data_IF_781230919491
#
_entry.id   IF_781230919491
#
_cell.length_a   1.000
_cell.length_b   1.000
_cell.length_c   1.000
_cell.angle_alpha   90.00
_cell.angle_beta   90.00
_cell.angle_gamma   90.00
#
_symmetry.space_group_name_H-M   'P 1'
#
loop_
_entity.id
_entity.type
_entity.pdbx_description
1 polymer ?
#
# COMPACT_ATOMS: atom_id res chain seq x y z
N UNK A 1 -8.34 15.63 5.73
CA UNK A 1 -8.96 14.05 6.06
C UNK A 1 -7.85 12.89 5.18
N UNK A 2 -6.79 12.71 5.83
CA UNK A 2 -5.93 11.88 4.79
C UNK A 2 -5.48 10.74 5.77
N UNK A 3 -6.19 10.40 6.43
CA UNK A 3 -6.17 8.85 6.96
C UNK A 3 -6.18 7.52 6.03
N UNK A 4 -6.83 7.90 4.85
CA UNK A 4 -7.17 6.97 3.99
C UNK A 4 -6.02 6.55 3.10
N UNK A 5 -4.66 7.34 3.33
CA UNK A 5 -3.57 6.69 2.59
C UNK A 5 -2.52 5.65 2.76
N UNK A 6 -3.16 4.91 4.05
CA UNK A 6 -2.45 3.52 4.78
C UNK A 6 -3.05 2.43 4.52
N UNK A 7 -4.47 2.47 4.18
CA UNK A 7 -5.25 1.27 3.92
C UNK A 7 -5.14 0.50 2.65
N UNK A 8 -5.23 1.32 1.22
CA UNK A 8 -5.06 1.51 0.20
C UNK A 8 -3.78 0.09 -0.12
N UNK A 9 -2.47 0.50 0.65
CA UNK A 9 -1.01 -0.12 -0.31
C UNK A 9 -0.81 -1.45 0.08
N UNK A 10 -1.86 -2.11 1.53
CA UNK A 10 -1.35 -3.55 2.36
C UNK A 10 -2.29 -4.61 1.73
N UNK A 11 -3.50 -4.36 0.65
CA UNK A 11 -4.11 -5.58 0.51
C UNK A 11 -3.29 -6.06 -0.67
N UNK A 12 -2.28 -7.10 -0.42
CA UNK A 12 -1.73 -8.20 -1.51
C UNK A 12 -2.67 -9.39 -1.73
N UNK A 13 -3.36 -9.18 -2.99
CA UNK A 13 -3.91 -10.33 -2.90
C UNK A 13 -2.86 -11.39 -3.06
N UNK A 14 -3.30 -12.26 -2.12
CA UNK A 14 -2.49 -13.76 -2.17
C UNK A 14 -3.12 -14.83 -2.25
N UNK A 15 -3.06 -14.79 -4.03
CA UNK A 15 -3.85 -15.91 -4.94
C UNK A 15 -2.60 -16.73 -4.99
N UNK A 16 -2.44 -18.19 -5.05
CA UNK A 16 -1.83 -19.19 -5.67
C UNK A 16 -0.09 -19.24 -5.37
N UNK A 17 0.24 -19.18 -4.40
CA UNK A 17 1.39 -19.48 -4.09
C UNK A 17 2.00 -21.06 -3.31
N UNK A 18 0.38 -21.79 -3.25
CA UNK A 18 0.32 -23.36 -2.17
C UNK A 18 1.12 -24.12 -2.48
N UNK A 19 1.73 -24.74 -3.68
CA UNK A 19 2.39 -25.76 -4.37
C UNK A 19 3.75 -25.72 -4.32
N UNK A 20 4.51 -25.14 -3.46
CA UNK A 20 5.62 -26.14 -4.28
C UNK A 20 6.68 -25.96 -2.57
N UNK A 21 6.96 -27.49 -2.19
CA UNK A 21 7.43 -27.64 -0.69
C UNK A 21 8.96 -27.45 -1.13
N UNK A 22 9.85 -27.32 0.01
CA UNK A 22 11.26 -27.46 0.00
C UNK A 22 12.66 -28.13 -1.25
N UNK A 23 13.07 -26.79 -1.52
CA UNK A 23 14.70 -26.83 -1.46
C UNK A 23 15.10 -25.34 -1.86
N UNK A 24 15.47 -24.77 -1.03
CA UNK A 24 16.13 -23.22 -1.18
C UNK A 24 17.57 -23.44 -1.14
N UNK A 25 17.79 -23.98 -2.31
CA UNK A 25 19.34 -23.49 -3.20
C UNK A 25 18.87 -22.71 -3.77
N UNK A 26 20.84 -21.72 -4.28
CA UNK A 26 20.97 -20.72 -4.57
C UNK A 26 19.99 -20.80 -6.08
N UNK A 27 19.48 -21.11 -6.23
CA UNK A 27 18.37 -20.85 -7.50
C UNK A 27 17.52 -20.05 -7.43
N UNK A 28 16.40 -20.12 -6.05
CA UNK A 28 15.39 -19.30 -5.19
C UNK A 28 16.23 -17.77 -5.45
N UNK A 29 17.04 -17.25 -5.26
CA UNK A 29 17.35 -15.94 -5.48
C UNK A 29 17.55 -15.46 -7.11
N UNK A 30 17.21 -16.35 -8.06
CA UNK A 30 17.12 -15.77 -9.46
C UNK A 30 15.10 -15.92 -9.43
N UNK A 31 14.93 -17.18 -9.23
CA UNK A 31 13.07 -16.78 -9.05
C UNK A 31 12.56 -15.23 -7.81
N UNK A 32 13.32 -15.20 -6.58
CA UNK A 32 12.53 -14.40 -6.09
C UNK A 32 13.52 -12.73 -6.40
N UNK A 33 13.76 -12.67 -7.68
CA UNK A 33 14.57 -11.53 -8.28
C UNK A 33 13.29 -11.51 -9.51
N UNK A 34 12.85 -12.80 -10.05
CA UNK A 34 12.15 -12.52 -11.40
C UNK A 34 10.57 -12.29 -10.59
N UNK A 35 10.20 -12.64 -9.58
CA UNK A 35 8.76 -12.48 -8.90
C UNK A 35 8.96 -10.88 -8.39
N UNK A 36 10.09 -10.29 -7.97
CA UNK A 36 10.03 -8.88 -7.67
C UNK A 36 9.82 -7.96 -8.51
N UNK A 37 10.86 -8.33 -9.21
CA UNK A 37 10.96 -7.27 -10.91
C UNK A 37 9.41 -7.75 -11.71
N UNK A 38 8.53 -9.05 -11.98
CA UNK A 38 7.46 -9.17 -12.45
C UNK A 38 6.35 -8.41 -11.31
N UNK A 39 6.43 -8.72 -10.21
CA UNK A 39 5.45 -7.79 -9.48
C UNK A 39 5.22 -5.74 -9.33
N UNK A 40 6.45 -5.62 -9.39
CA UNK A 40 6.85 -4.27 -9.42
C UNK A 40 6.48 -3.66 -11.13
N UNK A 41 6.61 -4.41 -12.27
CA UNK A 41 6.11 -4.47 -13.05
C UNK A 41 4.46 -4.44 -13.48
N UNK A 42 3.67 -5.13 -13.32
CA UNK A 42 2.20 -5.40 -13.34
C UNK A 42 1.86 -4.13 -12.27
N UNK A 43 2.40 -3.79 -10.83
CA UNK A 43 1.84 -2.49 -10.15
C UNK A 43 2.18 -1.54 -11.34
N UNK A 44 3.21 -1.13 -11.83
CA UNK A 44 3.15 0.70 -12.39
C UNK A 44 3.06 0.37 -13.65
N UNK A 45 1.69 -0.69 -14.26
CA UNK A 45 1.08 -0.63 -15.47
C UNK A 45 -0.23 -0.68 -14.78
N UNK A 46 -0.74 -0.76 -13.32
CA UNK A 46 -2.07 -0.48 -12.71
C UNK A 46 -2.30 0.85 -12.28
N UNK A 47 -0.62 1.25 -11.69
CA UNK A 47 -1.01 2.85 -11.23
C UNK A 47 -0.90 3.87 -12.41
N UNK A 48 -0.07 3.65 -13.25
CA UNK A 48 0.63 4.79 -14.10
C UNK A 48 -0.73 5.55 -15.19
N UNK A 49 -0.90 4.85 -15.91
CA UNK A 49 -2.64 5.00 -16.55
C UNK A 49 -3.08 5.75 -16.45
N UNK A 50 -3.98 4.95 -15.02
CA UNK A 50 -4.68 5.77 -14.43
C UNK A 50 -4.30 7.63 -14.27
N UNK A 51 -3.12 7.32 -13.51
CA UNK A 51 -2.40 8.59 -12.63
C UNK A 51 -2.05 9.73 -14.66
N UNK A 52 -1.57 9.31 -15.11
CA UNK A 52 -1.46 9.94 -16.48
C UNK A 52 -2.72 10.41 -16.98
N UNK A 53 -3.58 9.55 -16.66
CA UNK A 53 -4.63 10.43 -17.87
C UNK A 53 -5.80 11.27 -16.64
N UNK A 54 -5.82 11.29 -15.38
CA UNK A 54 -5.97 12.39 -14.45
C UNK A 54 -5.03 13.40 -14.78
N UNK A 55 -3.64 13.31 -14.76
CA UNK A 55 -2.90 14.48 -15.30
C UNK A 55 -3.02 15.37 -16.51
N UNK A 56 -2.96 14.41 -17.34
CA UNK A 56 -4.03 15.08 -18.88
C UNK A 56 -5.42 15.47 -18.30
N UNK A 57 -6.45 15.04 -18.12
CA UNK A 57 -7.48 15.78 -17.67
C UNK A 57 -7.15 17.37 -16.77
N UNK A 58 -7.09 16.85 -16.06
CA UNK A 58 -5.79 18.35 -15.03
C UNK A 58 -5.38 19.20 -16.25
N UNK A 59 -4.41 18.99 -16.72
CA UNK A 59 -4.12 19.47 -18.18
C UNK A 59 -5.08 20.65 -18.93
N UNK A 60 -5.63 19.34 -19.66
CA UNK A 60 -7.04 20.43 -20.51
C UNK A 60 -7.98 21.54 -19.73
N UNK A 61 -8.10 21.08 -18.47
CA UNK A 61 -9.32 21.74 -17.55
C UNK A 61 -8.99 23.25 -17.50
N UNK A 62 -9.76 24.14 -17.39
CA UNK A 62 -9.37 25.19 -17.47
C UNK A 62 -8.71 26.16 -16.25
N UNK A 63 -8.41 27.30 -15.49
CA UNK A 63 -7.64 27.40 -14.63
C UNK A 63 -8.27 27.98 -13.46
N UNK A 64 -9.57 27.58 -13.27
CA UNK A 64 -10.99 28.33 -12.76
C UNK A 64 -11.01 26.93 -11.90
N UNK A 65 -11.44 25.88 -12.98
CA UNK A 65 -11.85 24.42 -12.77
C UNK A 65 -10.46 23.54 -12.13
N UNK A 66 -9.62 23.90 -11.99
CA UNK A 66 -7.75 23.44 -11.68
C UNK A 66 -8.18 23.63 -10.14
N UNK A 67 -8.54 25.12 -9.44
CA UNK A 67 -8.25 25.58 -8.37
C UNK A 67 -9.26 25.02 -7.93
N UNK A 68 -10.59 25.32 -8.34
CA UNK A 68 -12.03 24.30 -7.91
C UNK A 68 -11.98 23.02 -7.36
N UNK A 69 -11.53 21.67 -8.40
CA UNK A 69 -11.40 20.50 -7.99
C UNK A 69 -10.56 19.70 -7.51
N UNK A 70 -9.18 20.47 -7.97
CA UNK A 70 -7.86 19.86 -6.99
C UNK A 70 -7.24 20.99 -6.34
N UNK A 71 -7.46 22.00 -5.56
CA UNK A 71 -6.60 22.86 -4.87
C UNK A 71 -5.49 23.07 -5.68
N UNK A 72 -4.78 23.75 -6.99
CA UNK A 72 -3.91 23.73 -7.27
C UNK A 72 -3.46 25.03 -7.13
N UNK A 73 -3.07 25.70 -5.74
CA UNK A 73 -2.75 27.24 -5.26
C UNK A 73 -2.38 28.31 -6.79
N UNK A 74 -1.08 27.98 -7.82
CA UNK A 74 -0.60 28.02 -8.72
C UNK A 74 -1.34 27.36 -10.03
N UNK A 75 -2.42 27.43 -10.59
CA UNK A 75 -2.92 26.60 -11.64
C UNK A 75 -1.96 27.18 -12.47
N UNK A 76 -1.63 28.44 -13.23
CA UNK A 76 -0.69 28.94 -14.26
C UNK A 76 0.55 28.05 -14.36
N UNK A 77 1.50 27.76 -13.50
CA UNK A 77 2.73 27.24 -13.13
C UNK A 77 2.12 25.31 -13.58
N UNK A 78 1.36 25.35 -14.03
CA UNK A 78 0.60 23.57 -13.90
C UNK A 78 1.55 22.89 -15.71
N UNK A 79 2.62 22.53 -15.33
CA UNK A 79 3.08 21.42 -16.51
C UNK A 79 2.49 20.13 -16.61
N UNK A 80 2.21 19.64 -17.57
CA UNK A 80 2.21 18.10 -17.42
C UNK A 80 3.78 17.80 -17.43
N UNK A 81 4.62 17.95 -17.86
CA UNK A 81 5.72 17.31 -18.28
C UNK A 81 6.34 17.01 -16.49
N UNK A 82 6.86 17.82 -15.93
CA UNK A 82 6.71 18.23 -14.65
C UNK A 82 6.14 17.09 -13.54
N UNK A 83 4.28 16.76 -14.30
CA UNK A 83 3.81 16.56 -13.25
C UNK A 83 4.07 14.99 -13.41
N UNK A 84 4.13 14.32 -14.78
CA UNK A 84 4.27 13.24 -15.39
C UNK A 84 5.72 12.60 -14.70
N UNK A 85 6.59 13.50 -14.64
CA UNK A 85 7.99 13.06 -14.50
C UNK A 85 8.06 13.10 -12.66
N UNK A 86 7.12 12.98 -12.11
CA UNK A 86 7.28 13.68 -10.66
C UNK A 86 7.92 14.74 -9.78
N UNK A 87 8.97 15.61 -10.83
CA UNK A 87 9.11 17.08 -10.33
C UNK A 87 8.35 18.08 -9.66
N UNK A 88 7.11 17.82 -9.77
CA UNK A 88 5.75 18.48 -9.17
C UNK A 88 4.37 17.91 -8.69
N UNK A 89 4.56 17.78 -7.40
CA UNK A 89 3.67 17.12 -6.46
C UNK A 89 2.02 17.77 -6.10
N UNK A 90 1.41 17.44 -6.90
CA UNK A 90 0.00 18.17 -6.21
C UNK A 90 -1.05 17.62 -5.81
N UNK A 91 -1.39 18.07 -4.28
CA UNK A 91 -2.78 17.47 -3.48
C UNK A 91 -2.42 16.25 -3.22
N UNK A 92 -2.97 15.05 -4.00
CA UNK A 92 -2.68 13.85 -3.84
C UNK A 92 -1.70 12.78 -4.59
N UNK A 93 -1.04 13.59 -5.68
CA UNK A 93 -0.32 13.10 -6.48
C UNK A 93 1.63 12.69 -6.09
N UNK A 94 1.59 13.74 -4.72
CA UNK A 94 2.93 13.68 -3.70
C UNK A 94 3.11 12.30 -3.36
N UNK A 95 2.29 11.22 -2.94
CA UNK A 95 2.65 10.13 -2.19
C UNK A 95 3.39 9.51 -3.22
N UNK A 96 2.82 9.95 -5.24
CA UNK A 96 3.60 7.89 -5.60
C UNK A 96 4.92 8.35 -5.87
N UNK A 97 5.31 9.17 -6.07
CA UNK A 97 7.16 9.59 -5.91
C UNK A 97 7.87 9.27 -4.73
N UNK A 98 7.08 9.09 -3.34
CA UNK A 98 7.65 7.99 -2.09
C UNK A 98 7.21 6.56 -2.45
N UNK A 99 6.16 6.27 -2.90
CA UNK A 99 6.00 4.72 -3.13
C UNK A 99 6.90 4.11 -4.46
N UNK A 100 7.09 4.89 -5.38
CA UNK A 100 7.81 4.35 -6.13
C UNK A 100 9.42 4.41 -5.65
N UNK A 101 9.89 5.65 -5.14
CA UNK A 101 11.39 5.82 -4.28
C UNK A 101 11.26 4.13 -3.26
N UNK A 102 10.42 4.00 -2.91
CA UNK A 102 10.49 3.24 -1.60
C UNK A 102 10.10 1.52 -2.34
N UNK A 103 9.69 1.28 -3.73
CA UNK A 103 9.91 0.04 -4.28
C UNK A 103 11.40 -0.49 -4.78
N UNK A 104 12.19 0.59 -5.25
CA UNK A 104 13.06 0.28 -5.04
C UNK A 104 14.51 -0.32 -3.81
N UNK A 105 14.03 0.08 -3.00
CA UNK A 105 14.87 -0.27 -1.83
C UNK A 105 13.92 -1.53 -1.29
N UNK A 106 12.73 -2.07 -1.68
CA UNK A 106 12.02 -3.96 -1.38
C UNK A 106 13.37 -4.53 -1.58
N UNK A 107 14.20 -4.82 -2.84
CA UNK A 107 14.63 -5.70 -3.01
C UNK A 107 16.11 -5.68 -2.37
N UNK A 108 16.40 -4.52 -1.77
CA UNK A 108 17.94 -4.57 -1.58
C UNK A 108 17.16 -4.93 -0.02
N UNK A 109 16.25 -4.74 0.98
CA UNK A 109 15.53 -5.13 1.83
C UNK A 109 15.41 -6.23 2.29
N UNK A 110 14.87 -6.90 1.25
CA UNK A 110 14.62 -8.48 0.93
C UNK A 110 16.09 -9.18 1.21
N UNK A 111 16.99 -9.52 0.22
CA UNK A 111 17.99 -9.42 0.06
C UNK A 111 18.81 -9.19 1.66
N UNK A 112 18.85 -8.34 2.50
CA UNK A 112 19.55 -8.13 3.34
C UNK A 112 18.75 -8.94 4.58
N UNK A 113 17.64 -9.15 4.85
CA UNK A 113 16.64 -10.05 5.38
C UNK A 113 17.36 -11.81 5.22
N UNK A 114 17.26 -11.93 3.98
CA UNK A 114 17.37 -13.31 3.46
C UNK A 114 18.83 -13.75 3.95
N UNK A 115 20.19 -12.85 3.55
CA UNK A 115 21.07 -12.49 4.40
C UNK A 115 21.52 -13.30 6.12
N UNK A 116 20.34 -12.43 6.63
CA UNK A 116 20.73 -12.65 8.50
C UNK A 116 19.51 -13.90 8.86
N UNK A 117 19.25 -14.74 8.00
CA UNK A 117 19.09 -16.18 8.03
C UNK A 117 17.98 -16.01 9.66
N UNK A 118 18.71 -16.83 10.56
CA UNK A 118 18.09 -16.90 11.71
C UNK A 118 18.56 -15.76 12.77
N UNK A 119 19.49 -14.88 12.15
CA UNK A 119 19.38 -13.75 13.07
C UNK A 119 18.25 -12.23 12.81
N UNK A 120 17.44 -12.58 12.19
CA UNK A 120 16.76 -11.76 11.71
C UNK A 120 16.25 -10.58 12.44
N UNK A 121 15.87 -11.78 13.50
CA UNK A 121 15.53 -10.78 14.84
C UNK A 121 16.12 -9.39 15.50
N UNK A 122 17.60 -9.44 15.88
CA UNK A 122 18.41 -8.56 16.39
C UNK A 122 18.47 -7.51 15.42
N UNK A 123 18.44 -7.21 14.36
CA UNK A 123 17.82 -6.28 13.80
C UNK A 123 16.83 -5.36 13.63
N UNK A 124 15.55 -6.15 13.80
CA UNK A 124 14.01 -5.97 13.54
C UNK A 124 13.62 -5.26 14.86
N UNK A 125 13.87 -5.82 16.32
CA UNK A 125 14.00 -5.27 17.32
C UNK A 125 14.00 -3.74 17.28
N UNK A 126 15.32 -3.27 17.52
CA UNK A 126 16.03 -2.09 17.38
C UNK A 126 15.33 -1.16 16.32
N UNK A 127 14.78 -1.74 15.11
CA UNK A 127 14.54 -1.07 13.90
C UNK A 127 12.90 -0.76 14.15
N UNK A 128 12.52 -1.58 14.73
CA UNK A 128 10.96 -1.39 15.38
C UNK A 128 10.77 -0.24 16.31
N UNK A 129 11.75 -0.10 17.39
CA UNK A 129 12.04 0.91 18.10
C UNK A 129 12.45 2.38 17.83
N UNK A 130 12.81 2.18 17.18
CA UNK A 130 13.20 3.31 16.00
C UNK A 130 12.14 3.74 15.14
N UNK A 131 11.38 2.82 15.04
CA UNK A 131 10.34 3.54 13.63
C UNK A 131 9.34 3.79 14.95
N UNK A 132 8.87 3.30 15.73
CA UNK A 132 7.75 3.86 16.97
C UNK A 132 8.62 5.41 17.55
N UNK A 133 9.67 5.24 17.89
CA UNK A 133 10.24 6.35 18.62
C UNK A 133 10.25 7.77 17.22
N UNK A 134 10.82 7.17 15.93
CA UNK A 134 10.63 8.16 14.68
C UNK A 134 8.85 8.69 14.39
N UNK A 135 8.34 7.65 14.72
CA UNK A 135 6.64 7.66 14.70
C UNK A 135 6.26 8.69 15.88
N UNK A 136 6.82 8.65 16.95
CA UNK A 136 6.11 9.86 17.98
C UNK A 136 6.70 10.99 17.98
N UNK A 137 8.34 11.53 17.31
CA UNK A 137 8.75 12.58 17.81
C UNK A 137 9.12 13.60 16.41
N UNK A 138 8.82 12.49 15.41
CA UNK A 138 8.96 13.46 14.37
C UNK A 138 7.73 13.87 13.59
N UNK A 139 7.55 14.95 13.04
CA UNK A 139 6.48 15.87 12.13
C UNK A 139 6.34 15.23 10.94
N UNK A 140 5.34 15.06 10.89
CA UNK A 140 4.65 15.05 9.37
C UNK A 140 3.77 15.31 8.51
N UNK A 141 4.24 16.43 7.79
CA UNK A 141 3.31 17.36 7.29
C UNK A 141 3.20 16.62 5.23
N UNK A 142 2.27 16.77 4.57
CA UNK A 142 1.92 16.87 2.98
C UNK A 142 2.77 17.44 2.55
N UNK A 143 3.33 16.78 1.54
CA UNK A 143 5.03 17.36 0.70
C UNK A 143 6.10 17.00 0.64
N UNK A 144 6.55 16.72 2.21
CA UNK A 144 7.64 16.45 2.11
C UNK A 144 8.28 15.44 1.82
N UNK A 145 9.46 15.16 1.70
CA UNK A 145 10.85 14.55 1.14
C UNK A 145 10.69 12.80 1.15
N UNK A 146 10.80 12.05 0.95
CA UNK A 146 10.83 10.42 1.24
C UNK A 146 11.25 10.36 2.92
N UNK A 147 12.44 10.69 3.56
CA UNK A 147 13.34 10.63 4.74
C UNK A 147 11.69 10.55 5.71
N UNK A 148 11.06 11.34 6.16
CA UNK A 148 9.96 11.51 7.31
C UNK A 148 9.11 10.63 7.37
N UNK A 149 8.68 9.93 5.97
CA UNK A 149 8.05 9.18 6.09
C UNK A 149 8.23 7.53 5.51
N UNK A 150 9.75 7.43 6.02
CA UNK A 150 10.21 6.16 5.29
C UNK A 150 9.83 5.32 6.56
N UNK A 151 9.89 5.63 7.91
CA UNK A 151 9.57 4.66 9.03
C UNK A 151 8.03 3.87 8.99
N UNK A 152 7.24 4.68 8.11
CA UNK A 152 6.30 4.31 7.76
C UNK A 152 5.87 3.07 6.37
N UNK A 153 6.41 3.17 5.53
CA UNK A 153 7.22 1.96 4.85
C UNK A 153 7.75 1.16 5.45
N UNK A 154 8.75 1.55 6.25
CA UNK A 154 9.70 0.28 6.59
C UNK A 154 8.74 -0.76 7.87
N UNK A 155 8.01 -0.14 8.25
CA UNK A 155 6.92 -0.44 9.51
C UNK A 155 6.22 -1.78 8.75
N UNK A 156 5.39 -1.67 7.68
CA UNK A 156 4.31 -2.49 7.06
C UNK A 156 5.64 -3.24 6.24
N UNK A 157 6.68 -3.43 5.81
CA UNK A 157 7.82 -4.19 4.93
C UNK A 157 8.17 -5.48 6.18
N UNK A 158 8.47 -4.67 7.34
CA UNK A 158 8.90 -5.39 8.69
C UNK A 158 7.76 -6.10 8.96
N UNK A 159 6.15 -5.96 9.15
CA UNK A 159 5.29 -6.24 9.11
C UNK A 159 5.08 -7.78 8.47
N UNK A 160 5.53 -7.81 7.16
CA UNK A 160 5.39 -8.86 5.74
C UNK A 160 5.94 -9.82 6.17
N UNK A 161 7.36 -9.52 6.83
CA UNK A 161 8.76 -10.34 7.11
C UNK A 161 8.69 -10.95 8.25
N UNK A 162 8.08 -10.60 9.20
CA UNK A 162 7.48 -10.88 10.58
C UNK A 162 6.39 -11.99 10.50
N UNK A 163 5.36 -11.48 9.62
CA UNK A 163 4.35 -12.60 9.49
C UNK A 163 5.02 -14.06 8.73
N UNK A 164 5.70 -13.85 7.51
CA UNK A 164 5.80 -15.03 6.73
C UNK A 164 6.98 -15.87 7.49
N UNK A 165 7.52 -15.28 8.58
CA UNK A 165 8.27 -15.99 9.64
C UNK A 165 7.74 -16.41 10.54
N UNK A 166 6.38 -15.66 11.12
CA UNK A 166 6.12 -16.28 12.55
C UNK A 166 5.27 -17.64 11.88
N UNK A 167 4.55 -17.54 10.34
CA UNK A 167 3.67 -18.68 9.93
C UNK A 167 4.51 -19.57 9.54
N UNK A 168 5.89 -19.59 8.99
CA UNK A 168 7.03 -20.60 8.71
C UNK A 168 6.84 -21.46 9.99
N UNK A 169 7.15 -20.46 11.01
CA UNK A 169 7.71 -20.89 12.42
C UNK A 169 6.61 -21.91 13.54
N UNK A 170 4.94 -21.00 12.94
CA UNK A 170 3.70 -21.79 13.48
C UNK A 170 3.99 -23.45 12.57
N UNK A 171 3.70 -23.51 11.31
CA UNK A 171 3.60 -24.78 10.88
C UNK A 171 4.42 -25.39 10.90
N UNK A 172 6.03 -25.56 10.56
CA UNK A 172 7.40 -26.48 11.02
C UNK A 172 6.79 -27.18 12.08
N UNK A 173 6.80 -26.48 13.33
CA UNK A 173 6.18 -26.63 14.89
C UNK A 173 5.02 -27.65 15.16
N UNK A 174 4.27 -27.31 14.62
CA UNK A 174 2.93 -27.79 14.35
C UNK A 174 2.14 -26.92 15.60
N UNK A 175 3.11 -26.07 16.40
CA UNK A 175 2.42 -25.18 17.20
C UNK A 175 0.99 -24.89 17.43
N UNK A 176 0.18 -25.41 18.23
CA UNK A 176 -1.12 -24.91 18.48
C UNK A 176 -0.98 -24.26 19.62
N UNK A 177 -1.43 -23.17 19.21
CA UNK A 177 -0.99 -21.61 20.22
C UNK A 177 -2.42 -21.69 21.61
N UNK A 178 -1.79 -21.85 22.45
CA UNK A 178 -2.61 -21.98 24.15
C UNK A 178 -3.41 -20.62 23.97
N UNK A 179 -4.86 -21.12 24.58
CA UNK A 179 -5.68 -20.19 24.71
C UNK A 179 -5.42 -18.90 25.17
N UNK A 180 -4.39 -18.88 26.25
CA UNK A 180 -4.07 -17.79 27.37
C UNK A 180 -3.17 -16.94 26.34
N UNK A 181 -2.26 -17.50 25.75
CA UNK A 181 -1.68 -16.52 24.73
C UNK A 181 -2.28 -16.10 23.76
N UNK A 182 -3.40 -16.75 22.68
CA UNK A 182 -4.28 -16.23 22.04
C UNK A 182 -5.32 -15.24 22.92
N UNK A 183 -5.20 -15.39 23.81
CA UNK A 183 -6.42 -14.32 24.75
C UNK A 183 -5.58 -12.80 24.61
N UNK A 184 -4.29 -13.42 25.35
CA UNK A 184 -3.08 -11.96 25.57
C UNK A 184 -2.62 -11.08 24.21
N UNK A 185 -2.75 -11.71 22.96
CA UNK A 185 -2.36 -11.37 21.52
C UNK A 185 -3.73 -10.59 21.70
N UNK A 186 -5.70 -11.36 21.60
CA UNK A 186 -6.03 -10.34 21.22
C UNK A 186 -6.44 -9.07 21.90
N UNK A 187 -5.90 -9.39 23.09
CA UNK A 187 -6.50 -8.18 24.32
C UNK A 187 -5.44 -6.73 23.53
N UNK A 188 -3.94 -7.21 23.17
CA UNK A 188 -3.37 -5.75 22.72
C UNK A 188 -3.52 -5.58 21.48
N UNK A 189 -4.18 -6.60 20.56
CA UNK A 189 -4.54 -6.22 19.06
C UNK A 189 -5.97 -5.40 19.39
N UNK A 190 -6.82 -5.61 20.07
CA UNK A 190 -8.25 -4.59 20.34
C UNK A 190 -7.73 -3.57 20.92
N UNK A 191 -6.83 -3.09 21.84
CA UNK A 191 -6.31 -2.19 22.21
C UNK A 191 -5.54 -1.13 21.35
N UNK A 192 -4.94 -1.73 19.85
CA UNK A 192 -4.36 -0.83 19.55
C UNK A 192 -5.53 -0.69 18.46
N UNK A 193 -6.21 -1.36 17.73
CA UNK A 193 -7.46 -1.37 17.37
C UNK A 193 -8.27 -0.19 17.78
N UNK A 194 -8.03 -0.39 18.91
CA UNK A 194 -9.41 0.96 19.66
C UNK A 194 -8.18 2.41 20.08
N UNK A 195 -7.01 2.21 19.37
CA UNK A 195 -6.25 3.37 19.39
C UNK A 195 -6.12 4.03 18.02
N UNK A 196 -6.25 3.24 17.18
CA UNK A 196 -6.29 3.30 15.53
C UNK A 196 -7.30 4.46 15.61
N UNK A 197 -8.77 3.58 15.70
CA UNK A 197 -9.77 3.86 15.54
C UNK A 197 -9.82 5.75 16.40
N UNK A 198 -9.57 5.71 17.53
CA UNK A 198 -9.23 7.18 18.21
C UNK A 198 -8.54 7.86 17.37
N UNK A 199 -7.47 7.37 16.74
CA UNK A 199 -6.64 8.60 15.95
C UNK A 199 -7.27 9.43 14.99
N UNK A 200 -8.22 7.82 14.12
CA UNK A 200 -8.94 8.29 12.93
C UNK A 200 -10.22 9.41 13.21
N UNK A 201 -10.94 9.03 14.35
CA UNK A 201 -11.73 10.25 14.93
C UNK A 201 -11.87 10.89 15.46
N UNK A 202 -10.38 11.65 15.65
CA UNK A 202 -10.06 12.56 16.53
C UNK A 202 -10.01 12.58 17.68
N UNK A 203 -9.93 11.48 18.49
CA UNK A 203 -9.99 11.21 19.80
C UNK A 203 -11.58 10.51 20.43
N UNK A 204 -12.17 10.79 19.81
CA UNK A 204 -13.78 10.29 19.95
C UNK A 204 -13.95 8.95 20.88
N UNK A 205 -13.21 8.19 21.40
CA UNK A 205 -13.28 7.05 21.96
C UNK A 205 -12.55 7.70 23.14
N UNK A 206 -11.61 8.41 23.51
CA UNK A 206 -10.41 9.05 24.44
C UNK A 206 -11.23 9.96 25.10
N UNK A 207 -11.76 10.68 24.33
CA UNK A 207 -12.19 12.25 24.85
C UNK A 207 -12.92 11.55 25.98
N UNK A 208 -13.91 10.61 26.57
CA UNK A 208 -14.78 10.38 27.32
C UNK A 208 -14.24 9.48 28.28
N UNK A 209 -12.71 8.98 28.43
CA UNK A 209 -12.03 8.46 29.19
C UNK A 209 -10.41 9.27 29.69
N UNK A 210 -9.79 9.68 29.15
CA UNK A 210 -8.39 10.33 29.53
C UNK A 210 -8.12 11.34 28.37
N UNK A 211 -7.11 12.60 28.70
CA UNK A 211 -6.86 13.42 28.20
C UNK A 211 -5.88 13.16 27.35
N UNK A 212 -5.96 13.50 26.23
CA UNK A 212 -5.55 12.43 24.67
C UNK A 212 -3.67 13.21 24.93
N UNK A 213 -3.01 11.77 25.32
CA UNK A 213 -1.58 11.57 25.75
C UNK A 213 -0.75 11.87 24.14
N UNK A 214 -1.44 11.48 23.15
CA UNK A 214 -0.94 11.75 22.11
C UNK A 214 -0.26 13.24 21.45
N UNK A 215 0.73 14.09 21.52
CA UNK A 215 1.33 15.23 21.47
C UNK A 215 -0.05 15.80 20.35
N UNK A 216 -0.15 16.88 20.41
CA UNK A 216 -0.98 17.77 19.94
C UNK A 216 -0.72 18.46 18.40
N UNK A 217 0.26 17.80 17.91
CA UNK A 217 1.06 18.68 16.70
C UNK A 217 0.39 18.54 15.56
N UNK A 218 0.62 19.83 14.86
CA UNK A 218 -0.14 19.91 14.08
C UNK A 218 0.55 19.29 12.56
N UNK A 219 0.27 17.95 12.79
CA UNK A 219 0.90 17.02 11.52
C UNK A 219 -0.23 16.02 11.50
N UNK A 220 0.04 14.43 10.36
CA UNK A 220 -0.51 13.28 10.36
C UNK A 220 0.18 12.49 11.71
N UNK A 221 -0.69 12.18 12.05
CA UNK A 221 -0.06 11.24 13.16
C UNK A 221 0.44 9.76 12.64
N UNK A 222 0.97 9.05 13.50
CA UNK A 222 2.20 7.74 13.29
C UNK A 222 0.94 6.83 13.72
N UNK A 223 0.38 6.09 12.57
CA UNK A 223 -0.81 4.48 12.38
C UNK A 223 0.21 3.63 12.09
N UNK A 224 1.19 3.56 11.38
CA UNK A 224 1.83 2.53 10.99
C UNK A 224 1.99 1.54 11.93
N UNK A 225 2.47 1.57 12.86
CA UNK A 225 2.67 0.58 13.68
C UNK A 225 1.74 0.16 14.93
N UNK A 226 0.65 0.76 14.60
CA UNK A 226 -0.43 0.40 15.14
C UNK A 226 -1.22 -0.53 14.58
N UNK A 227 -0.96 -0.34 12.85
CA UNK A 227 -2.11 -0.98 12.20
C UNK A 227 -1.30 -2.51 12.05
N UNK A 228 -0.02 -2.50 11.80
CA UNK A 228 0.79 -3.50 11.63
C UNK A 228 0.67 -4.41 12.95
N UNK A 229 0.74 -4.14 14.12
CA UNK A 229 0.02 -4.76 15.51
C UNK A 229 -1.44 -5.48 15.30
N UNK A 230 -1.76 -4.58 14.51
CA UNK A 230 -3.48 -5.24 14.47
C UNK A 230 -3.22 -6.29 12.93
N UNK A 231 -2.80 -5.81 11.98
CA UNK A 231 -3.11 -6.55 10.86
C UNK A 231 -2.16 -8.01 10.95
N UNK A 232 -1.29 -7.99 11.38
CA UNK A 232 -0.10 -9.04 11.68
C UNK A 232 -0.52 -10.51 12.34
N UNK A 233 -1.22 -10.26 13.74
CA UNK A 233 -2.60 -11.36 14.64
C UNK A 233 -3.17 -11.29 13.85
N UNK A 234 -4.31 -10.67 12.99
CA UNK A 234 -5.31 -10.97 12.06
C UNK A 234 -5.17 -11.70 11.18
N UNK A 235 -4.13 -12.22 10.23
CA UNK A 235 -3.85 -12.64 9.61
C UNK A 235 -3.37 -14.00 9.60
N UNK A 236 -2.57 -13.96 11.07
CA UNK A 236 -1.86 -15.25 12.20
C UNK A 236 -2.90 -15.99 12.02
N UNK A 237 -4.02 -15.07 13.19
CA UNK A 237 -5.13 -15.87 13.80
C UNK A 237 -6.49 -14.97 13.29
N UNK A 238 -7.54 -15.66 12.31
CA UNK A 238 -8.69 -14.80 12.07
C UNK A 238 -9.29 -14.53 13.28
N UNK A 239 -10.07 -13.16 13.45
CA UNK A 239 -11.13 -13.09 14.28
C UNK A 239 -12.27 -12.66 13.68
N UNK A 240 -13.64 -12.15 14.13
CA UNK A 240 -14.67 -11.78 13.63
C UNK A 240 -14.36 -9.99 13.22
N UNK A 241 -13.30 -9.89 13.37
CA UNK A 241 -12.65 -8.42 12.72
C UNK A 241 -12.19 -8.83 11.09
N UNK A 242 -11.51 -9.55 11.17
CA UNK A 242 -11.21 -10.51 9.82
C UNK A 242 -12.21 -11.01 9.02
N UNK A 243 -13.51 -11.15 9.63
CA UNK A 243 -14.35 -11.65 8.65
C UNK A 243 -15.32 -10.46 8.15
N UNK A 244 -15.01 -9.32 8.89
CA UNK A 244 -15.32 -8.48 8.57
C UNK A 244 -15.02 -7.62 7.43
N UNK A 245 -13.37 -7.20 7.69
CA UNK A 245 -12.79 -7.18 6.39
C UNK A 245 -12.53 -7.69 5.36
N UNK A 246 -12.96 -8.85 5.30
CA UNK A 246 -13.00 -10.24 4.20
C UNK A 246 -14.65 -9.64 3.46
N UNK A 247 -15.39 -9.10 4.19
CA UNK A 247 -16.78 -8.53 3.46
C UNK A 247 -16.71 -8.52 1.78
N UNK A 248 -17.64 -8.69 0.88
CA UNK A 248 -17.65 -8.43 -0.50
C UNK A 248 -17.45 -7.35 -0.74
N UNK A 249 -18.12 -6.17 0.19
CA UNK A 249 -18.13 -4.67 -0.22
C UNK A 249 -16.81 -4.57 0.30
N UNK A 250 -16.00 -4.46 1.48
CA UNK A 250 -14.90 -4.13 1.42
C UNK A 250 -13.53 -4.66 0.88
N UNK A 251 -13.68 -5.80 0.10
CA UNK A 251 -12.97 -6.40 -0.77
C UNK A 251 -12.68 -5.68 -2.14
N UNK A 252 -14.04 -5.14 -2.25
CA UNK A 252 -14.53 -4.46 -4.00
C UNK A 252 -13.97 -3.09 -3.60
N UNK A 253 -14.12 -2.56 -2.39
CA UNK A 253 -13.48 -1.20 -2.21
C UNK A 253 -12.23 -1.10 -2.30
N UNK A 254 -11.27 -2.58 -2.23
CA UNK A 254 -9.75 -2.64 -2.14
C UNK A 254 -9.82 -2.67 -3.53
N UNK A 255 -10.29 -3.16 -4.25
CA UNK A 255 -9.79 -3.12 -5.71
C UNK A 255 -9.65 -2.01 -5.99
N UNK A 256 -11.10 -0.95 -6.68
CA UNK A 256 -11.17 -0.18 -6.59
C UNK A 256 -10.72 1.13 -6.20
N UNK A 257 -9.37 0.43 -4.43
CA UNK A 257 -8.69 1.86 -3.81
C UNK A 257 -8.34 2.87 -4.18
N UNK A 258 -7.33 2.61 -5.35
CA UNK A 258 -6.70 3.16 -6.15
C UNK A 258 -6.89 4.41 -6.71
N UNK A 259 -8.16 4.07 -7.39
CA UNK A 259 -9.10 4.87 -8.16
C UNK A 259 -10.14 6.09 -7.20
N UNK A 260 -10.55 5.43 -6.11
CA UNK A 260 -10.72 6.26 -4.72
C UNK A 260 -10.12 7.36 -4.93
N UNK A 261 -8.55 6.48 -4.64
CA UNK A 261 -7.49 7.88 -4.15
C UNK A 261 -7.38 9.09 -5.15
N UNK A 262 -7.29 8.49 -5.99
CA UNK A 262 -6.81 9.48 -7.19
C UNK A 262 -8.17 10.79 -7.57
N UNK A 263 -9.20 10.37 -7.54
CA UNK A 263 -9.94 11.02 -7.93
C UNK A 263 -11.03 11.35 -6.71
N UNK A 264 -11.03 11.10 -5.46
CA UNK A 264 -12.03 11.79 -4.69
C UNK A 264 -11.80 13.37 -4.49
N UNK A 265 -11.05 13.64 -5.02
CA UNK A 265 -10.68 15.36 -5.32
C UNK A 265 -11.46 15.94 -6.10
N UNK A 266 -11.81 15.41 -7.25
CA UNK A 266 -12.77 15.82 -7.92
C UNK A 266 -14.23 16.12 -7.40
N UNK A 267 -14.77 15.00 -6.39
CA UNK A 267 -15.92 14.52 -5.73
C UNK A 267 -16.21 15.74 -4.60
N UNK A 268 -15.47 15.98 -3.77
CA UNK A 268 -15.19 15.86 -2.10
C UNK A 268 -15.27 18.03 -2.90
N UNK A 269 -14.55 18.17 -3.19
CA UNK A 269 -14.14 19.47 -3.73
C UNK A 269 -15.76 19.95 -4.75
N UNK A 270 -16.52 19.29 -5.51
CA UNK A 270 -17.31 19.91 -6.43
C UNK A 270 -18.45 20.74 -5.66
N UNK A 271 -18.34 21.92 -5.83
CA UNK A 271 -19.50 22.74 -5.27
C UNK A 271 -21.32 22.12 -5.48
N UNK A 272 -21.65 21.59 -6.25
CA UNK A 272 -22.37 20.77 -5.74
C UNK A 272 -22.78 19.79 -4.89
N UNK A 273 -21.58 19.38 -4.21
CA UNK A 273 -21.72 18.81 -3.14
C UNK A 273 -21.34 19.44 -1.62
N UNK A 274 -20.44 20.05 -2.00
CA UNK A 274 -19.71 21.20 -0.36
C UNK A 274 -21.30 21.64 -0.28
N UNK A 275 -21.33 22.39 -0.87
CA UNK A 275 -23.08 23.49 -0.82
C UNK A 275 -24.30 22.71 -0.49
N UNK A 276 -24.30 21.16 -0.41
CA UNK A 276 -25.22 20.84 0.41
C UNK A 276 -25.47 21.07 1.66
N UNK A 277 -26.88 21.46 2.46
CA UNK A 277 -26.39 21.84 3.67
C UNK A 277 -26.97 20.96 5.01
N UNK A 278 -27.38 19.44 4.50
CA UNK A 278 -27.70 18.40 5.15
C UNK A 278 -26.13 17.88 5.26
N UNK A 279 -25.60 17.33 6.54
CA UNK A 279 -24.27 16.79 6.78
C UNK A 279 -24.14 15.43 6.50
N UNK A 280 -25.36 14.53 6.59
CA UNK A 280 -25.49 13.24 5.95
C UNK A 280 -25.75 12.72 5.04
N UNK A 281 -26.54 13.92 4.00
CA UNK A 281 -26.86 14.00 3.19
C UNK A 281 -25.48 14.16 1.32
N UNK A 282 -24.51 15.13 2.00
CA UNK A 282 -22.99 15.51 1.65
C UNK A 282 -22.02 14.24 2.23
N UNK A 283 -22.07 13.46 3.26
CA UNK A 283 -21.54 12.60 3.40
C UNK A 283 -21.76 11.37 2.39
N UNK A 284 -22.95 10.94 2.45
CA UNK A 284 -23.71 9.71 1.49
C UNK A 284 -23.18 10.44 0.00
N UNK A 285 -23.71 11.32 -0.11
CA UNK A 285 -23.10 12.25 -2.01
C UNK A 285 -21.62 12.10 -2.08
N UNK A 286 -20.50 12.78 -1.31
CA UNK A 286 -19.46 12.37 -1.37
C UNK A 286 -18.95 11.03 -1.79
N UNK A 287 -19.59 10.16 -0.49
CA UNK A 287 -18.77 9.07 -0.71
C UNK A 287 -19.25 7.90 -1.77
N UNK A 288 -20.63 7.82 -1.52
CA UNK A 288 -21.40 7.14 -3.13
C UNK A 288 -21.19 7.65 -4.37
N UNK A 289 -20.66 9.13 -4.72
CA UNK A 289 -20.43 9.62 -6.04
C UNK A 289 -19.02 9.56 -6.55
N UNK A 290 -18.23 9.47 -5.23
CA UNK A 290 -16.55 8.71 -5.41
C UNK A 290 -16.04 7.54 -5.89
N UNK A 291 -17.16 6.64 -4.94
CA UNK A 291 -17.39 5.22 -5.36
C UNK A 291 -17.49 5.08 -6.96
N UNK A 292 -18.51 5.84 -7.59
CA UNK A 292 -19.12 5.41 -8.87
C UNK A 292 -18.60 6.10 -9.76
N UNK A 293 -17.05 7.04 -9.14
CA UNK A 293 -16.35 7.83 -10.31
C UNK A 293 -15.77 6.39 -10.37
N UNK A 294 -14.73 5.94 -8.94
CA UNK A 294 -14.09 5.45 -9.40
C UNK A 294 -14.12 3.90 -9.86
N UNK A 295 -15.67 3.61 -9.41
CA UNK A 295 -16.19 2.09 -10.16
C UNK A 295 -16.29 2.17 -11.61
N UNK A 296 -16.24 3.25 -12.32
CA UNK A 296 -16.31 3.50 -13.68
C UNK A 296 -15.62 3.57 -14.26
N UNK A 297 -14.10 4.33 -13.76
CA UNK A 297 -12.84 4.70 -14.05
C UNK A 297 -12.18 3.57 -13.68
N UNK A 298 -12.64 2.41 -12.55
CA UNK A 298 -11.52 0.96 -12.84
C UNK A 298 -11.79 0.27 -13.83
N UNK A 299 -13.14 -0.31 -14.39
CA UNK A 299 -13.30 -0.88 -15.21
C UNK A 299 -13.01 -0.31 -16.57
N UNK A 300 -13.05 1.41 -17.09
CA UNK A 300 -12.85 1.72 -17.88
C UNK A 300 -10.93 1.48 -18.47
N UNK A 301 -10.02 2.05 -17.09
CA UNK A 301 -8.61 2.47 -17.48
C UNK A 301 -7.90 1.07 -16.57
N UNK A 302 -8.27 0.84 -15.25
CA UNK A 302 -7.38 0.35 -14.29
C UNK A 302 -6.93 -1.52 -14.61
N UNK A 303 -8.59 -1.84 -15.22
CA UNK A 303 -8.44 -3.28 -15.72
C UNK A 303 -8.20 -3.71 -16.92
N UNK A 304 -8.50 -2.83 -17.77
CA UNK A 304 -7.46 -3.10 -18.79
C UNK A 304 -6.39 -3.20 -19.33
N UNK A 305 -5.92 -1.72 -18.42
CA UNK A 305 -3.97 -2.00 -18.19
C UNK A 305 -3.85 -3.09 -17.20
N UNK A 306 -4.46 -3.31 -16.49
CA UNK A 306 -3.94 -4.60 -15.88
C UNK A 306 -3.98 -5.98 -16.28
N UNK A 307 -4.92 -5.90 -17.74
CA UNK A 307 -5.21 -7.22 -18.57
C UNK A 307 -4.26 -7.10 -19.80
N UNK A 308 -3.76 -5.83 -20.07
CA UNK A 308 -2.71 -5.61 -20.80
C UNK A 308 -1.29 -5.87 -20.43
N UNK A 309 -0.85 -5.76 -19.10
CA UNK A 309 0.23 -5.66 -18.47
C UNK A 309 0.66 -7.37 -18.38
N UNK A 310 -0.17 -8.28 -17.77
CA UNK A 310 -0.71 -9.84 -17.65
C UNK A 310 -0.26 -10.48 -19.05
N UNK A 311 -0.80 -9.78 -20.15
CA UNK A 311 -0.87 -10.36 -21.89
C UNK A 311 0.97 -10.12 -22.02
N UNK A 312 1.14 -8.71 -21.72
CA UNK A 312 2.76 -8.71 -22.27
C UNK A 312 3.60 -9.33 -21.67
N UNK A 313 3.50 -9.36 -19.91
CA UNK A 313 4.17 -10.01 -19.13
C UNK A 313 4.60 -11.55 -19.32
N UNK A 314 3.42 -12.38 -20.00
CA UNK A 314 2.87 -13.67 -20.50
C UNK A 314 3.35 -14.22 -21.91
N UNK A 315 3.72 -13.02 -23.04
CA UNK A 315 4.65 -12.79 -24.06
C UNK A 315 6.11 -12.66 -23.46
N UNK A 316 6.39 -11.83 -22.86
CA UNK A 316 7.53 -11.93 -22.96
C UNK A 316 8.72 -12.75 -22.02
N UNK A 317 7.82 -13.73 -21.35
CA UNK A 317 8.40 -15.17 -20.58
C UNK A 317 8.29 -16.28 -21.65
N UNK A 318 7.02 -16.08 -22.25
CA UNK A 318 7.40 -17.13 -23.67
C UNK A 318 8.54 -16.77 -24.76
N UNK A 319 8.66 -15.53 -24.64
CA UNK A 319 9.86 -15.10 -25.95
C UNK A 319 11.46 -15.55 -25.00
N UNK A 320 11.43 -15.18 -23.02
CA UNK A 320 12.55 -15.95 -23.03
C UNK A 320 13.10 -17.49 -22.72
N UNK A 321 11.52 -18.34 -22.53
CA UNK A 321 11.73 -19.77 -22.70
C UNK A 321 12.07 -20.20 -24.21
N UNK A 322 11.38 -19.58 -25.20
CA UNK A 322 12.07 -19.63 -26.40
C UNK A 322 13.75 -19.18 -26.78
N UNK A 323 13.63 -18.29 -26.25
CA UNK A 323 15.25 -17.85 -26.40
C UNK A 323 16.96 -18.93 -25.81
N UNK A 324 15.81 -19.20 -24.77
CA UNK A 324 16.66 -19.83 -23.80
C UNK A 324 16.72 -21.56 -24.22
N UNK A 325 15.77 -22.19 -24.91
CA UNK A 325 15.56 -23.36 -25.56
C UNK A 325 16.58 -23.45 -27.17
N UNK A 326 16.93 -22.44 -27.42
CA UNK A 326 17.80 -21.84 -28.79
C UNK A 326 19.14 -21.92 -28.74
N UNK A 327 19.48 -21.49 -27.35
CA UNK A 327 20.95 -21.31 -26.84
C UNK A 327 21.43 -22.70 -26.16
N UNK A 328 20.72 -23.65 -25.58
CA UNK A 328 20.82 -24.80 -25.23
C UNK A 328 21.59 -25.71 -26.79
N UNK A 329 20.38 -25.68 -27.73
CA UNK A 329 20.35 -25.87 -28.77
C UNK A 329 21.83 -26.08 -29.62
N UNK A 330 22.71 -24.57 -29.67
CA UNK A 330 23.53 -23.97 -29.87
C UNK A 330 25.27 -24.52 -29.64
N UNK A 331 25.39 -25.35 -28.32
CA UNK A 331 26.12 -25.45 -27.51
C UNK A 331 26.89 -27.24 -27.55
N UNK A 332 26.31 -27.84 -28.61
CA UNK A 332 25.99 -29.35 -28.81
C UNK A 332 26.91 -29.20 -30.46
N UNK A 333 27.34 -28.14 -31.39
CA UNK A 333 27.99 -28.42 -32.49
C UNK A 333 29.44 -28.01 -32.62
N UNK A 334 30.30 -27.67 -31.24
CA UNK A 334 31.51 -27.20 -31.78
C UNK A 334 32.32 -28.06 -30.69
N UNK A 335 32.97 -29.37 -31.46
CA UNK A 335 34.19 -30.26 -31.50
C UNK A 335 34.73 -30.86 -32.40
N UNK A 336 35.17 -30.46 -33.38
CA UNK A 336 36.12 -31.20 -34.44
C UNK A 336 36.99 -32.05 -33.60
#
# INVERSE_FOLDING_TARGET
MCCGCLFCSFVIPINDASNEKEHWSIDSRRELSRVDVHSGRLRFFRVYPLFALVSTVLWILPDDAKQRYYLIDQPENFDLYKVLTFDQRYFVLWTLPLEIGYYFFIPFFVLVVLKLHNFWWVPFVPAYIWVGREGWNEFRCDHMPLSPHFPTFLAGSMAAVIFVKLEAWINVNGYKVKGCCLFGVRIVEFAALSLVLSLIFRGFLFSWVHENIAPQTTGSSFISVLLTVVLVPEMLFPSPLSNTLEWNVLRYCGKVSFSIYLLHGFVIYAESITSQQGYYDRMVSRFGLTLVLATVSYHLVEYPSQLMAQYLSRQLTQLEARASSRGSTGAVSSSP
#
